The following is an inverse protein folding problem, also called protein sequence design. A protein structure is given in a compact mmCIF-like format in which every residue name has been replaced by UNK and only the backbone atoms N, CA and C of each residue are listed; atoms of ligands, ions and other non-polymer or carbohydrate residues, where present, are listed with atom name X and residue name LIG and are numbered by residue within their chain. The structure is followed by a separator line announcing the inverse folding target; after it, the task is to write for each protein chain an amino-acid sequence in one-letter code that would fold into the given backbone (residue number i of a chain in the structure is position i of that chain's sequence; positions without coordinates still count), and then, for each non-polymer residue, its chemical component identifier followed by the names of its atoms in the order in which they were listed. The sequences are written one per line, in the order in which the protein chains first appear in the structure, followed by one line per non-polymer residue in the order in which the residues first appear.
data_IF_004506210155
#
_entry.id   IF_004506210155
#
_cell.length_a   1.000
_cell.length_b   1.000
_cell.length_c   1.000
_cell.angle_alpha   90.00
_cell.angle_beta   90.00
_cell.angle_gamma   90.00
#
_symmetry.space_group_name_H-M   'P 1'
#
loop_
_entity.id
_entity.type
_entity.pdbx_description
1 polymer ?
#
# COMPACT_ATOMS: atom_id res chain seq x y z
N UNK A 1 13.43 6.29 8.84
CA UNK A 1 14.40 5.81 7.86
C UNK A 1 14.99 6.56 6.66
N UNK A 2 13.79 7.21 5.42
CA UNK A 2 14.26 8.14 4.69
C UNK A 2 15.04 9.30 5.51
N UNK A 3 15.83 10.35 4.55
CA UNK A 3 16.64 11.41 4.95
C UNK A 3 15.66 12.76 5.19
N UNK A 4 15.66 13.77 5.39
CA UNK A 4 15.11 14.73 5.83
C UNK A 4 14.30 15.16 4.38
N UNK A 5 15.03 15.73 3.26
CA UNK A 5 14.17 15.95 1.92
C UNK A 5 13.59 14.94 1.68
N UNK A 6 14.03 13.18 1.75
CA UNK A 6 13.33 12.39 1.14
C UNK A 6 11.62 11.61 1.80
N UNK A 7 11.55 12.22 3.22
CA UNK A 7 10.31 12.33 4.26
C UNK A 7 9.74 13.30 3.60
N UNK A 8 10.14 14.39 3.13
CA UNK A 8 9.27 15.79 2.94
C UNK A 8 8.26 14.77 1.30
N UNK A 9 9.50 14.74 0.65
CA UNK A 9 8.86 14.36 -0.77
C UNK A 9 7.84 13.15 -1.02
N UNK A 10 8.33 11.80 -0.19
CA UNK A 10 7.36 10.73 0.50
C UNK A 10 5.95 11.20 1.02
N UNK A 11 6.01 12.31 1.89
CA UNK A 11 4.88 12.67 2.47
C UNK A 11 3.93 13.53 1.49
N UNK A 12 4.75 14.49 0.79
CA UNK A 12 4.01 15.33 -0.41
C UNK A 12 3.08 14.03 -1.20
N UNK A 13 4.09 13.32 -2.23
CA UNK A 13 3.63 12.37 -2.57
C UNK A 13 2.33 11.47 -1.97
N UNK A 14 2.26 11.34 -0.66
CA UNK A 14 1.53 10.47 -0.50
C UNK A 14 0.17 11.36 -0.18
N UNK A 15 0.47 12.52 -0.10
CA UNK A 15 -0.89 13.55 0.15
C UNK A 15 -1.76 13.71 -1.18
N UNK A 16 -0.65 13.93 -2.30
CA UNK A 16 -1.04 13.53 -3.64
C UNK A 16 -1.96 12.35 -3.85
N UNK A 17 -1.39 11.12 -3.91
CA UNK A 17 -1.80 10.12 -3.83
C UNK A 17 -3.26 9.75 -2.88
N UNK A 18 -3.14 9.85 -1.93
CA UNK A 18 -4.34 10.34 -1.13
C UNK A 18 -5.53 10.98 -2.20
N UNK A 19 -5.31 12.23 -2.36
CA UNK A 19 -6.35 12.97 -3.21
C UNK A 19 -6.68 12.37 -4.20
N UNK A 20 -5.93 11.81 -4.93
CA UNK A 20 -6.41 11.14 -6.57
C UNK A 20 -7.31 9.59 -6.00
N UNK A 21 -6.41 8.82 -5.22
CA UNK A 21 -7.31 7.75 -4.42
C UNK A 21 -8.22 7.40 -3.90
N UNK A 22 -8.47 8.04 -3.29
CA UNK A 22 -9.75 8.44 -2.51
C UNK A 22 -11.01 8.39 -2.78
N UNK A 23 -11.45 8.76 -4.30
CA UNK A 23 -12.59 7.97 -4.54
C UNK A 23 -12.75 6.87 -4.87
N UNK A 24 -12.00 5.87 -5.22
CA UNK A 24 -11.91 4.53 -5.58
C UNK A 24 -11.71 4.02 -4.28
N UNK A 25 -11.29 4.17 -2.96
CA UNK A 25 -10.94 3.65 -1.78
C UNK A 25 -12.75 3.46 -1.59
N UNK A 26 -13.32 4.72 -1.50
CA UNK A 26 -14.74 5.14 -0.68
C UNK A 26 -15.21 4.25 -2.03
N UNK A 27 -15.61 4.18 -2.96
CA UNK A 27 -16.27 3.48 -3.59
C UNK A 27 -16.38 1.67 -3.47
N UNK A 28 -15.21 1.55 -3.39
CA UNK A 28 -14.52 -0.28 -2.54
C UNK A 28 -14.97 -0.56 -1.36
N UNK A 29 -15.31 -0.05 -0.52
CA UNK A 29 -15.71 0.39 0.73
C UNK A 29 -17.49 0.47 0.95
N UNK A 30 -17.95 0.97 -0.25
CA UNK A 30 -19.45 1.57 -0.54
C UNK A 30 -19.97 0.06 -1.17
N UNK A 31 -19.53 -0.65 -1.93
CA UNK A 31 -19.55 -2.05 -2.53
C UNK A 31 -19.81 -3.01 -1.64
N UNK A 32 -18.18 -2.87 -0.77
CA UNK A 32 -18.32 -3.66 0.27
C UNK A 32 -19.31 -3.77 1.01
N UNK A 33 -19.80 -2.65 1.62
CA UNK A 33 -21.15 -2.44 2.59
C UNK A 33 -21.94 -2.89 2.06
N UNK A 34 -22.64 -2.22 0.67
CA UNK A 34 -23.94 -2.37 0.21
C UNK A 34 -24.20 -4.22 -0.39
N UNK A 35 -23.05 -4.76 -0.42
CA UNK A 35 -22.84 -5.85 -0.99
C UNK A 35 -22.77 -6.55 -2.77
N UNK A 36 -22.56 -5.46 -3.17
CA UNK A 36 -22.43 -5.40 -4.61
C UNK A 36 -21.21 -5.89 -4.79
N UNK A 37 -20.46 -5.88 -3.83
CA UNK A 37 -18.62 -6.67 -3.94
C UNK A 37 -18.77 -8.24 -3.86
N UNK A 38 -19.72 -8.57 -3.07
CA UNK A 38 -19.97 -9.88 -2.64
C UNK A 38 -20.78 -10.70 -3.88
N UNK A 39 -22.29 -9.65 -4.39
CA UNK A 39 -22.51 -10.03 -5.43
C UNK A 39 -22.03 -10.58 -6.83
N UNK A 40 -20.93 -9.98 -7.25
CA UNK A 40 -20.69 -9.21 -8.61
C UNK A 40 -19.46 -10.48 -8.29
N UNK A 41 -19.24 -10.90 -7.56
CA UNK A 41 -18.09 -12.10 -7.26
C UNK A 41 -18.25 -13.33 -7.30
N UNK A 42 -19.67 -13.22 -7.00
CA UNK A 42 -20.63 -14.50 -6.33
C UNK A 42 -21.07 -15.45 -7.82
N UNK A 43 -21.14 -13.92 -8.81
CA UNK A 43 -21.55 -14.45 -10.01
C UNK A 43 -20.55 -14.88 -10.83
N UNK A 44 -19.64 -14.25 -10.64
CA UNK A 44 -18.17 -14.69 -11.18
C UNK A 44 -18.08 -16.53 -11.34
N UNK A 45 -18.05 -16.77 -9.76
CA UNK A 45 -17.98 -18.13 -9.14
C UNK A 45 -19.07 -19.18 -9.99
N UNK A 46 -19.90 -18.39 -10.08
CA UNK A 46 -21.12 -19.14 -10.93
C UNK A 46 -20.96 -19.69 -11.98
N UNK A 47 -20.02 -18.84 -12.73
CA UNK A 47 -19.30 -18.86 -14.45
C UNK A 47 -18.58 -19.85 -14.03
N UNK A 48 -18.06 -20.19 -13.38
CA UNK A 48 -16.90 -21.13 -13.69
C UNK A 48 -15.21 -20.39 -12.92
N UNK A 49 -15.68 -18.73 -12.37
CA UNK A 49 -14.18 -18.05 -12.13
C UNK A 49 -13.50 -17.76 -13.21
N UNK A 50 -14.30 -17.20 -14.00
CA UNK A 50 -13.94 -16.91 -15.49
C UNK A 50 -13.33 -15.52 -15.45
N UNK A 51 -13.78 -14.44 -14.40
CA UNK A 51 -13.02 -13.30 -14.52
C UNK A 51 -11.51 -13.21 -13.49
N UNK A 52 -11.96 -14.19 -12.49
CA UNK A 52 -10.82 -14.23 -11.83
C UNK A 52 -9.27 -15.17 -12.58
N UNK A 53 -9.63 -16.07 -13.48
CA UNK A 53 -9.18 -16.90 -13.91
C UNK A 53 -8.18 -16.11 -15.15
N UNK A 54 -9.02 -15.44 -15.84
CA UNK A 54 -8.76 -14.42 -17.12
C UNK A 54 -7.37 -13.42 -16.49
N UNK A 55 -7.89 -12.39 -15.32
CA UNK A 55 -7.02 -11.77 -14.32
C UNK A 55 -6.01 -12.02 -14.38
N UNK A 56 -6.12 -13.76 -13.06
CA UNK A 56 -4.68 -14.33 -13.09
C UNK A 56 -3.55 -14.80 -13.98
N UNK A 57 -4.01 -15.24 -15.37
CA UNK A 57 -2.83 -15.59 -16.31
C UNK A 57 -2.65 -14.44 -17.17
N UNK A 58 -3.48 -12.60 -17.08
CA UNK A 58 -2.98 -11.88 -17.22
C UNK A 58 -1.58 -11.26 -16.35
N UNK A 59 -2.14 -11.54 -15.26
CA UNK A 59 -0.75 -11.03 -13.99
C UNK A 59 0.26 -11.69 -14.19
N UNK A 60 0.27 -12.96 -14.64
CA UNK A 60 1.28 -13.66 -14.52
C UNK A 60 2.10 -13.98 -16.37
N UNK A 61 1.57 -13.13 -17.07
CA UNK A 61 2.30 -12.32 -18.34
C UNK A 61 2.56 -10.74 -18.16
N UNK A 62 2.58 -10.50 -17.15
CA UNK A 62 3.47 -8.95 -16.88
C UNK A 62 4.46 -8.89 -16.64
N UNK A 63 5.30 -7.80 -17.40
CA UNK A 63 6.86 -7.89 -17.18
C UNK A 63 7.45 -7.55 -16.16
N UNK A 64 6.92 -7.44 -14.77
CA UNK A 64 7.18 -7.75 -13.63
C UNK A 64 7.08 -8.86 -13.01
N UNK A 65 5.95 -9.94 -13.11
CA UNK A 65 6.23 -11.28 -13.38
C UNK A 65 7.18 -12.08 -14.22
N UNK A 66 7.46 -11.82 -15.29
CA UNK A 66 8.74 -12.09 -15.97
C UNK A 66 9.86 -11.44 -16.48
N UNK A 67 10.32 -10.33 -14.86
CA UNK A 67 11.70 -10.01 -15.32
C UNK A 67 12.22 -10.97 -14.36
N UNK A 68 13.65 -11.25 -15.23
CA UNK A 68 14.59 -11.88 -14.15
C UNK A 68 15.23 -11.46 -12.99
N UNK A 69 15.30 -12.53 -12.02
CA UNK A 69 15.98 -11.67 -10.65
C UNK A 69 17.48 -11.25 -10.90
N UNK A 70 17.58 -10.02 -10.29
CA UNK A 70 18.85 -9.23 -10.31
C UNK A 70 19.67 -10.12 -9.60
N UNK A 71 21.41 -10.17 -10.16
CA UNK A 71 22.28 -11.03 -9.23
C UNK A 71 23.11 -9.37 -8.37
N UNK A 72 22.05 -8.58 -8.54
CA UNK A 72 22.81 -7.21 -7.48
C UNK A 72 22.53 -7.33 -6.01
N UNK A 73 23.11 -7.36 -5.27
CA UNK A 73 23.33 -7.44 -3.71
C UNK A 73 22.73 -5.88 -2.76
N UNK A 74 21.27 -5.78 -2.88
CA UNK A 74 20.52 -4.33 -2.26
C UNK A 74 20.62 -4.01 -1.13
N UNK A 75 21.40 -3.35 -0.60
CA UNK A 75 21.58 -2.67 0.61
C UNK A 75 19.97 -2.35 1.24
N UNK A 76 19.85 -3.12 2.83
CA UNK A 76 18.42 -2.08 3.20
C UNK A 76 18.35 -0.70 3.34
N UNK A 77 19.24 -0.14 3.60
CA UNK A 77 19.09 1.22 3.12
C UNK A 77 18.51 1.44 1.75
N UNK A 78 19.10 1.19 1.04
CA UNK A 78 19.26 1.24 -0.95
C UNK A 78 17.29 1.14 -0.90
N UNK A 79 16.73 0.41 -0.40
CA UNK A 79 15.65 -0.05 -0.83
C UNK A 79 14.77 1.42 -0.61
N UNK A 80 14.84 1.81 0.47
CA UNK A 80 14.31 3.06 1.21
C UNK A 80 14.96 4.53 0.34
N UNK A 81 16.43 4.44 0.54
CA UNK A 81 16.78 5.75 -0.50
C UNK A 81 16.21 5.90 -1.68
N UNK A 82 15.97 4.62 -2.40
CA UNK A 82 15.56 4.44 -3.84
C UNK A 82 14.22 4.26 -4.19
N UNK A 83 13.51 4.20 -2.98
CA UNK A 83 12.18 3.90 -3.15
C UNK A 83 11.42 4.57 -2.77
N UNK A 84 11.46 6.16 -2.54
CA UNK A 84 10.49 7.10 -1.85
C UNK A 84 9.33 6.86 -2.13
N UNK A 85 8.82 6.84 -3.45
CA UNK A 85 7.59 6.69 -4.17
C UNK A 85 7.11 5.57 -3.45
N UNK A 86 7.47 4.00 -3.55
CA UNK A 86 6.77 2.90 -2.78
C UNK A 86 6.71 3.25 -1.56
N UNK A 87 7.25 3.81 -0.31
CA UNK A 87 7.02 4.62 1.29
C UNK A 87 5.79 5.49 1.13
N UNK A 88 5.77 6.22 -0.16
CA UNK A 88 4.73 7.52 -0.21
C UNK A 88 3.15 6.41 -0.78
N UNK A 89 3.61 5.23 -1.24
CA UNK A 89 1.96 4.19 -1.61
C UNK A 89 1.82 3.67 -0.73
N UNK A 90 3.07 3.46 0.01
CA UNK A 90 2.68 1.98 1.62
C UNK A 90 1.70 3.27 2.60
N UNK A 91 2.01 4.23 2.48
CA UNK A 91 1.31 5.47 3.98
C UNK A 91 -0.24 5.53 2.91
N UNK A 92 0.26 6.23 1.93
CA UNK A 92 -1.49 6.19 1.51
C UNK A 92 -2.16 5.50 1.09
N UNK A 93 -2.24 3.76 1.16
CA UNK A 93 -2.89 3.11 0.77
C UNK A 93 -3.12 2.84 2.05
N UNK A 94 -2.80 2.57 2.83
CA UNK A 94 -2.48 1.91 4.35
C UNK A 94 -3.76 3.86 5.40
N UNK A 95 -3.43 4.63 4.96
CA UNK A 95 -4.04 5.58 5.57
C UNK A 95 -5.56 5.95 5.03
N UNK A 96 -5.54 5.51 3.65
CA UNK A 96 -6.80 6.07 3.27
C UNK A 96 -7.42 4.21 3.37
N UNK A 97 -7.24 3.04 3.47
CA UNK A 97 -7.96 2.19 4.35
C UNK A 97 -8.27 2.61 4.99
N UNK A 98 -7.52 2.95 5.90
CA UNK A 98 -8.33 3.19 7.45
C UNK A 98 -8.95 3.95 7.72
N UNK A 99 -8.84 5.20 7.08
CA UNK A 99 -10.08 6.72 6.98
C UNK A 99 -11.11 5.96 6.51
N UNK A 100 -11.11 5.30 4.91
CA UNK A 100 -12.65 4.75 4.62
C UNK A 100 -12.98 3.66 4.94
N UNK A 101 -12.61 2.90 5.96
CA UNK A 101 -13.16 1.80 7.14
C UNK A 101 -13.63 2.60 8.06
N UNK A 102 -13.48 4.10 8.95
CA UNK A 102 -13.55 4.66 10.01
C UNK A 102 -14.72 5.25 9.80
N UNK A 103 -14.69 5.83 8.26
CA UNK A 103 -15.77 6.89 7.74
C UNK A 103 -17.26 5.91 7.93
N UNK A 104 -17.08 5.05 7.25
CA UNK A 104 -17.77 3.99 7.15
C UNK A 104 -18.87 2.85 8.30
N UNK A 105 -17.79 3.35 9.35
CA UNK A 105 -18.36 2.90 10.99
C UNK A 105 -18.07 2.19 11.37
N UNK A 106 -16.17 1.34 11.01
CA UNK A 106 -15.26 0.23 11.18
C UNK A 106 -14.72 0.80 12.60
N UNK A 107 -14.45 -0.19 13.38
CA UNK A 107 -13.50 0.50 14.47
C UNK A 107 -12.32 0.56 14.51
N UNK A 108 -11.70 1.90 14.67
CA UNK A 108 -10.08 2.25 14.66
C UNK A 108 -9.36 1.21 14.86
N UNK A 109 -9.30 0.09 16.07
CA UNK A 109 -8.71 -0.67 16.27
C UNK A 109 -8.96 -2.25 15.36
N UNK A 110 -9.84 -2.56 14.61
CA UNK A 110 -10.07 -3.18 13.55
C UNK A 110 -9.56 -2.63 12.27
N UNK A 111 -9.47 -1.25 12.06
CA UNK A 111 -9.52 -0.54 10.87
C UNK A 111 -7.50 -0.97 10.99
N UNK A 112 -7.21 -0.69 11.60
CA UNK A 112 -5.34 -0.77 11.99
C UNK A 112 -4.91 -2.43 12.03
N UNK A 113 -6.05 -3.36 12.59
CA UNK A 113 -5.42 -4.89 12.00
C UNK A 113 -5.47 -5.08 10.38
N UNK A 114 -6.84 -4.83 10.20
CA UNK A 114 -7.05 -5.12 8.56
C UNK A 114 -6.48 -4.08 7.74
N UNK A 115 -5.53 -3.53 7.98
CA UNK A 115 -4.54 -2.37 7.20
C UNK A 115 -3.06 -2.43 7.46
N UNK A 116 -2.58 -1.84 8.67
CA UNK A 116 -0.74 -1.48 8.97
C UNK A 116 -0.87 -2.94 9.48
N UNK A 117 -1.46 -3.81 10.43
CA UNK A 117 -0.84 -4.92 10.80
C UNK A 117 -0.46 -5.75 9.83
N UNK A 118 -1.27 -6.03 9.16
CA UNK A 118 -1.26 -7.33 7.87
C UNK A 118 -0.44 -7.03 6.92
N UNK A 119 -0.25 -5.70 6.29
CA UNK A 119 0.63 -5.25 5.38
C UNK A 119 2.20 -5.85 5.19
N UNK A 120 3.03 -5.94 6.41
CA UNK A 120 4.50 -7.03 6.30
C UNK A 120 4.01 -8.36 5.93
N UNK A 121 2.94 -9.38 6.18
CA UNK A 121 3.02 -10.92 5.95
C UNK A 121 2.39 -10.64 4.46
N UNK A 122 1.67 -9.89 3.66
CA UNK A 122 1.76 -9.75 2.82
C UNK A 122 2.88 -9.35 1.65
N UNK A 123 3.89 -8.70 2.30
CA UNK A 123 5.07 -8.00 1.36
C UNK A 123 5.96 -9.23 1.96
N UNK A 124 5.94 -9.84 2.66
CA UNK A 124 6.54 -10.96 2.37
C UNK A 124 6.42 -12.40 1.41
N UNK A 125 5.07 -12.06 1.20
CA UNK A 125 4.53 -13.48 -0.05
C UNK A 125 5.18 -12.81 -1.45
N UNK A 126 5.36 -11.64 -1.54
CA UNK A 126 5.66 -10.51 -2.75
C UNK A 126 7.11 -11.11 -2.51
N UNK A 127 7.94 -10.37 -1.26
CA UNK A 127 8.92 -10.84 -1.73
C UNK A 127 10.12 -11.93 -1.41
N UNK A 128 9.17 -13.11 -1.33
CA UNK A 128 9.67 -14.31 -1.84
C UNK A 128 9.32 -14.91 -3.10
N UNK A 129 7.61 -14.72 -4.16
CA UNK A 129 7.83 -15.19 -5.41
C UNK A 129 7.14 -13.95 -5.87
N UNK A 130 6.94 -13.23 -5.83
CA UNK A 130 6.41 -11.91 -6.60
C UNK A 130 4.55 -11.77 -6.22
N UNK A 131 3.82 -11.33 -7.49
CA UNK A 131 2.61 -11.14 -7.43
C UNK A 131 1.61 -12.34 -7.21
N UNK A 132 2.57 -13.40 -8.12
CA UNK A 132 2.14 -14.74 -8.12
C UNK A 132 1.91 -15.67 -6.35
N UNK A 133 3.09 -15.29 -5.91
CA UNK A 133 2.99 -16.36 -4.41
C UNK A 133 1.81 -15.27 -3.65
N UNK A 134 1.55 -13.75 -3.63
CA UNK A 134 0.63 -12.99 -3.16
C UNK A 134 -0.63 -14.00 -3.82
N UNK A 135 -0.94 -13.69 -4.84
CA UNK A 135 -2.45 -14.36 -4.94
C UNK A 135 -2.83 -15.37 -4.89
N UNK A 136 -1.60 -16.46 -4.94
CA UNK A 136 -1.45 -17.92 -4.64
C UNK A 136 -2.00 -18.37 -3.20
N UNK A 137 -1.56 -17.61 -2.35
CA UNK A 137 -1.71 -17.43 -0.85
C UNK A 137 -2.70 -16.90 -0.14
N UNK A 138 -3.17 -15.78 -0.41
CA UNK A 138 -4.61 -14.95 -0.08
C UNK A 138 -5.88 -15.83 -0.56
N UNK A 139 -6.97 -15.91 -0.47
CA UNK A 139 -8.21 -16.17 -0.62
C UNK A 139 -8.72 -15.89 -2.00
N UNK A 140 -9.53 -16.89 -2.99
CA UNK A 140 -9.94 -16.25 -4.13
C UNK A 140 -10.69 -15.12 -4.08
N UNK A 141 -11.73 -14.60 -3.00
CA UNK A 141 -12.05 -13.50 -2.44
C UNK A 141 -11.32 -12.51 -2.37
N UNK A 142 -9.66 -12.01 -1.66
CA UNK A 142 -8.87 -11.49 -1.16
C UNK A 142 -8.24 -11.27 -2.90
N UNK A 143 -8.12 -11.77 -3.95
CA UNK A 143 -7.22 -12.46 -5.15
C UNK A 143 -8.21 -11.51 -6.15
N UNK A 144 -9.77 -11.78 -5.91
CA UNK A 144 -10.65 -11.11 -6.95
C UNK A 144 -10.73 -9.67 -6.65
N UNK A 145 -10.93 -9.28 -5.31
CA UNK A 145 -10.89 -7.44 -4.78
C UNK A 145 -10.00 -7.12 -5.24
N UNK A 146 -8.14 -7.52 -5.24
CA UNK A 146 -6.80 -6.93 -5.82
C UNK A 146 -7.46 -6.83 -7.18
N UNK A 147 -7.38 -8.11 -8.04
CA UNK A 147 -7.75 -7.69 -9.50
C UNK A 147 -8.81 -6.32 -9.78
N UNK A 148 -9.90 -5.90 -8.85
CA UNK A 148 -10.66 -5.24 -9.52
C UNK A 148 -10.13 -3.92 -8.72
N UNK A 149 -9.39 -3.80 -7.85
CA UNK A 149 -9.00 -2.86 -7.58
C UNK A 149 -7.79 -2.32 -8.20
N UNK A 150 -6.47 -3.50 -8.77
CA UNK A 150 -5.72 -2.91 -9.25
C UNK A 150 -6.22 -2.75 -10.95
N UNK A 151 -7.29 -3.46 -11.27
CA UNK A 151 -7.92 -2.60 -12.81
C UNK A 151 -8.23 -1.67 -12.70
N UNK A 152 -8.76 -0.82 -12.15
CA UNK A 152 -9.74 0.56 -11.88
C UNK A 152 -8.26 1.81 -11.22
N UNK A 153 -7.44 1.21 -10.30
CA UNK A 153 -6.33 1.86 -9.62
C UNK A 153 -4.87 2.04 -10.60
N UNK A 154 -4.58 1.08 -11.52
CA UNK A 154 -3.60 1.66 -12.84
C UNK A 154 -4.36 2.28 -13.29
N UNK A 155 -4.83 2.21 -14.17
CA UNK A 155 -5.53 3.47 -15.43
C UNK A 155 -5.63 4.95 -14.48
N UNK A 156 -6.08 4.86 -12.99
CA UNK A 156 -6.14 6.15 -12.17
C UNK A 156 -4.37 6.99 -12.10
N UNK A 157 -4.36 6.10 -11.81
CA UNK A 157 -2.60 6.62 -11.63
C UNK A 157 -1.81 6.99 -13.02
N UNK A 158 -2.29 6.91 -14.00
CA UNK A 158 -1.90 7.20 -15.47
C UNK A 158 -0.91 8.76 -15.10
N UNK A 159 -1.70 9.41 -15.54
CA UNK A 159 -1.62 11.04 -15.09
C UNK A 159 -0.10 11.30 -14.14
N UNK A 160 -0.79 10.83 -13.29
CA UNK A 160 0.54 11.27 -11.45
C UNK A 160 1.88 10.37 -12.36
N UNK A 161 1.53 9.14 -12.73
CA UNK A 161 2.90 8.50 -12.91
C UNK A 161 3.91 9.11 -13.94
N UNK A 162 3.34 9.75 -15.11
CA UNK A 162 3.96 10.08 -16.49
C UNK A 162 4.83 11.26 -16.00
N UNK A 163 4.97 12.09 -14.61
CA UNK A 163 6.35 12.89 -14.32
C UNK A 163 6.80 12.65 -13.26
N UNK A 164 6.94 11.58 -12.79
CA UNK A 164 7.53 10.66 -11.91
C UNK A 164 8.88 10.44 -12.59
N UNK A 165 9.88 10.91 -11.63
CA UNK A 165 11.31 10.81 -12.07
C UNK A 165 12.04 9.84 -11.29
N UNK A 166 12.95 9.50 -11.80
CA UNK A 166 14.07 8.45 -11.00
C UNK A 166 14.54 8.28 -10.12
N UNK A 167 14.58 9.68 -9.46
CA UNK A 167 15.54 10.04 -8.62
C UNK A 167 14.27 9.83 -7.47
N UNK A 168 12.80 9.71 -7.25
CA UNK A 168 12.44 9.11 -6.25
C UNK A 168 11.55 7.59 -6.59
N UNK A 169 12.40 7.43 -7.48
CA UNK A 169 11.83 5.54 -8.00
C UNK A 169 13.34 5.02 -8.72
N UNK A 170 13.95 4.24 -7.96
CA UNK A 170 15.14 3.68 -9.00
C UNK A 170 16.58 4.39 -8.51
N UNK A 171 16.69 5.66 -8.05
CA UNK A 171 17.58 6.29 -7.87
C UNK A 171 17.74 6.99 -6.22
N UNK A 172 18.83 6.98 -6.04
CA UNK A 172 18.69 7.31 -4.34
C UNK A 172 18.52 9.15 -4.45
N UNK A 173 17.64 9.16 -3.57
CA UNK A 173 16.73 10.61 -3.53
C UNK A 173 18.03 12.06 -2.98
N UNK A 174 18.08 12.84 -3.68
CA UNK A 174 18.60 13.93 -2.99
C UNK A 174 20.45 13.79 -3.27
N UNK A 175 20.79 12.39 -3.80
CA UNK A 175 21.97 12.16 -4.50
C UNK A 175 22.37 14.26 -5.14
N UNK A 176 23.81 13.87 -4.43
CA UNK A 176 25.03 15.05 -4.80
C UNK A 176 23.96 16.73 -4.42
N UNK A 177 22.58 16.54 -3.93
CA UNK A 177 21.66 18.21 -3.47
C UNK A 177 22.67 18.09 -1.67
N UNK A 178 21.94 19.19 -0.83
CA UNK A 178 22.40 19.54 0.12
C UNK A 178 21.25 18.79 0.60
N UNK A 179 21.72 18.64 2.16
CA UNK A 179 20.56 17.83 2.99
C UNK A 179 19.59 18.68 3.83
N UNK A 180 19.73 20.29 4.02
CA UNK A 180 19.30 21.28 4.39
C UNK A 180 17.62 21.49 3.84
N UNK A 181 16.87 21.01 4.91
CA UNK A 181 15.75 21.13 5.18
C UNK A 181 15.00 22.88 5.70
N UNK A 182 13.81 23.27 5.37
CA UNK A 182 12.95 23.96 6.10
C UNK A 182 12.65 23.39 7.57
N UNK A 183 13.45 24.09 8.69
CA UNK A 183 12.67 23.49 9.69
C UNK A 183 11.20 23.21 10.19
N UNK A 184 10.75 24.65 9.80
CA UNK A 184 9.41 24.62 10.04
C UNK A 184 8.49 23.45 9.02
N UNK A 185 9.02 23.01 7.94
CA UNK A 185 8.37 22.69 7.14
C UNK A 185 8.65 21.07 7.87
N UNK A 186 9.66 20.66 8.03
CA UNK A 186 9.66 19.69 8.53
C UNK A 186 8.93 18.99 10.09
N UNK A 187 9.45 19.88 10.74
CA UNK A 187 8.13 19.59 12.13
C UNK A 187 7.29 19.66 11.90
N UNK A 188 6.28 20.50 10.96
CA UNK A 188 4.70 20.29 10.31
C UNK A 188 4.61 19.09 10.08
N UNK A 189 5.38 18.58 8.89
CA UNK A 189 5.26 16.92 8.10
C UNK A 189 5.41 15.76 9.18
N UNK A 190 6.68 15.93 10.03
CA UNK A 190 6.46 14.87 11.49
C UNK A 190 5.58 15.02 12.73
N UNK A 191 4.92 16.11 12.28
CA UNK A 191 3.67 16.01 13.37
C UNK A 191 2.57 15.33 12.60
N UNK A 192 2.18 15.81 11.40
CA UNK A 192 1.19 15.20 10.73
C UNK A 192 1.24 13.69 10.44
N UNK A 193 2.42 13.06 10.07
CA UNK A 193 2.74 12.06 10.20
C UNK A 193 2.29 11.23 11.39
N UNK A 194 2.65 11.93 12.91
CA UNK A 194 2.65 11.15 14.00
C UNK A 194 0.73 11.23 14.51
N UNK A 195 0.32 12.12 14.02
CA UNK A 195 -0.80 12.51 14.71
C UNK A 195 -1.82 11.79 13.72
N UNK A 196 -1.46 11.30 12.49
CA UNK A 196 -2.62 10.34 11.79
C UNK A 196 -3.34 9.22 12.53
N UNK A 197 -4.43 9.53 12.69
CA UNK A 197 -5.32 8.67 13.40
C UNK A 197 -4.95 7.01 13.75
N UNK A 198 -4.14 6.57 12.41
CA UNK A 198 -4.06 4.93 12.25
C UNK A 198 -2.64 4.85 13.07
N UNK A 199 -1.79 5.77 14.08
CA UNK A 199 -0.43 6.24 14.24
C UNK A 199 -0.42 5.83 16.01
N UNK A 200 -1.24 6.71 16.71
CA UNK A 200 -1.52 6.39 18.21
C UNK A 200 -2.50 4.98 18.33
N UNK A 201 -3.65 4.86 17.45
CA UNK A 201 -4.02 3.51 17.56
C UNK A 201 -2.96 2.45 17.34
N UNK A 202 -2.26 2.17 16.63
CA UNK A 202 -1.33 1.43 16.41
C UNK A 202 0.03 1.06 17.38
N UNK A 203 0.39 2.70 18.08
CA UNK A 203 1.37 2.34 19.05
C UNK A 203 0.55 1.37 20.56
N UNK A 204 -0.64 2.12 20.51
CA UNK A 204 -1.34 1.19 21.53
C UNK A 204 -1.66 -0.12 22.06
N UNK A 205 -1.88 -0.54 20.34
CA UNK A 205 -1.99 -1.89 20.03
C UNK A 205 -0.60 -2.76 19.78
N UNK A 206 0.06 -2.65 19.34
CA UNK A 206 1.47 -2.80 18.87
C UNK A 206 2.42 -3.25 20.76
N UNK A 207 1.77 -1.79 21.86
CA UNK A 207 2.28 -2.01 23.08
C UNK A 207 1.36 -3.12 23.78
N UNK A 208 0.61 -3.43 23.58
CA UNK A 208 -0.43 -4.25 24.35
C UNK A 208 0.03 -5.65 23.49
N UNK A 209 0.29 -6.29 22.47
CA UNK A 209 0.52 -7.18 21.88
C UNK A 209 2.07 -7.44 22.15
N UNK A 210 3.49 -6.37 22.64
CA UNK A 210 4.69 -7.26 22.82
C UNK A 210 4.36 -7.28 24.59
N UNK A 211 3.26 -6.11 25.07
CA UNK A 211 2.93 -6.87 26.61
C UNK A 211 2.52 -8.14 27.22
N UNK A 212 1.77 -9.20 25.90
CA UNK A 212 0.92 -9.91 26.48
C UNK A 212 2.39 -11.47 26.59
N UNK A 213 2.43 -11.55 27.91
CA UNK A 213 2.80 -12.69 28.46
C UNK A 213 2.15 -14.11 27.90
N UNK A 214 2.78 -14.95 27.80
CA UNK A 214 3.02 -16.27 27.21
C UNK A 214 1.58 -16.67 28.35
N UNK A 215 0.54 -17.33 28.49
CA UNK A 215 -0.13 -17.97 29.56
C UNK A 215 0.16 -19.47 29.14
N UNK A 216 1.16 -19.75 30.38
CA UNK A 216 1.60 -20.76 30.71
C UNK A 216 0.64 -21.76 30.99
#
# INVERSE_FOLDING_TARGET
RLSNPAKIKAFELSEELKHIMRPLFQKHMDDIMSGEFSKTMMEDWANGDKNLLEWREATGKTAFEKTDVSADDIAEQEYFDNGVLLVAFVKSGVELAFETMTEAGIKSESAYYESLHEVPLIANTIARKKLFEMNRIISDTAEYGCYLFDHACKPLLADFMKPVATDVIGKKYGAGKDSGVDNQLLISVNRKIRQHPIEPIGAKLRAAMTAMKKIV
#
